data_IF_427941729671
#
_entry.id   IF_427941729671
#
_cell.length_a   1.000
_cell.length_b   1.000
_cell.length_c   1.000
_cell.angle_alpha   90.00
_cell.angle_beta   90.00
_cell.angle_gamma   90.00
#
_symmetry.space_group_name_H-M   'P 1'
#
loop_
_entity.id
_entity.type
_entity.pdbx_description
1 polymer ?
#
# COMPACT_ATOMS: atom_id res chain seq x y z
N UNK A 1 22.09 -11.15 -2.87
CA UNK A 1 21.42 -9.94 -3.54
C UNK A 1 20.98 -8.77 -2.53
N UNK A 2 21.04 -7.85 -2.26
CA UNK A 2 20.67 -6.82 -1.46
C UNK A 2 18.66 -6.91 -2.17
N UNK A 3 18.07 -7.02 -0.24
CA UNK A 3 16.77 -6.52 -0.18
C UNK A 3 16.16 -5.51 -1.32
N UNK A 4 15.18 -5.37 -1.98
CA UNK A 4 14.63 -4.40 -2.31
C UNK A 4 13.72 -3.60 -1.15
N UNK A 5 13.90 -2.05 -1.22
CA UNK A 5 13.10 -1.83 0.25
C UNK A 5 11.90 -0.96 -0.20
N UNK A 6 10.65 -1.10 0.48
CA UNK A 6 9.24 -0.81 -0.39
C UNK A 6 8.93 0.13 1.20
N UNK A 7 7.77 1.09 0.97
CA UNK A 7 7.18 1.51 2.33
C UNK A 7 6.04 1.03 1.18
N UNK A 8 5.06 0.86 2.11
CA UNK A 8 3.55 0.07 2.70
C UNK A 8 3.00 1.08 3.15
N UNK A 9 1.60 1.38 3.16
CA UNK A 9 0.71 2.14 3.85
C UNK A 9 -0.50 1.80 3.43
N UNK A 10 -1.15 0.90 4.44
CA UNK A 10 -2.24 0.19 4.66
C UNK A 10 -3.29 0.65 6.20
N UNK A 11 -4.17 0.79 6.30
CA UNK A 11 -5.42 0.21 7.25
C UNK A 11 -5.42 -1.39 7.80
N UNK A 12 -5.56 -1.10 9.02
CA UNK A 12 -5.58 -2.82 9.47
C UNK A 12 -6.58 -3.39 8.92
N UNK A 13 -5.88 -4.37 8.20
CA UNK A 13 -6.86 -5.56 7.56
C UNK A 13 -5.89 -6.91 8.48
N UNK A 14 -6.46 -8.07 8.51
CA UNK A 14 -6.03 -9.53 9.12
C UNK A 14 -5.67 -10.30 7.61
N UNK A 15 -5.68 -9.86 6.48
CA UNK A 15 -5.63 -10.63 5.44
C UNK A 15 -3.91 -9.69 5.27
N UNK A 16 -3.84 -8.67 5.38
CA UNK A 16 -2.28 -7.89 5.16
C UNK A 16 -1.32 -7.82 6.28
N UNK A 17 -2.13 -8.06 7.79
CA UNK A 17 -1.63 -8.19 8.55
C UNK A 17 -0.02 -8.92 9.22
N UNK A 18 -0.18 -9.77 8.38
CA UNK A 18 1.09 -10.76 8.34
C UNK A 18 2.50 -10.71 7.60
N UNK A 19 2.00 -9.19 6.64
CA UNK A 19 2.89 -8.93 6.00
C UNK A 19 3.62 -7.20 6.50
N UNK A 20 2.41 -7.01 7.37
CA UNK A 20 3.12 -5.59 7.76
C UNK A 20 3.63 -5.55 9.33
N UNK A 21 3.38 -6.58 10.02
CA UNK A 21 3.89 -6.88 11.22
C UNK A 21 5.28 -7.77 10.87
N UNK A 22 5.41 -8.26 9.93
CA UNK A 22 6.83 -9.57 9.66
C UNK A 22 6.84 -10.68 9.87
N UNK A 23 5.22 -11.71 10.48
CA UNK A 23 5.40 -12.21 10.73
C UNK A 23 5.53 -13.25 9.38
N UNK A 24 5.23 -12.58 8.03
CA UNK A 24 5.27 -13.31 6.89
C UNK A 24 6.50 -12.52 6.19
N UNK A 25 7.36 -12.42 5.63
CA UNK A 25 8.44 -11.93 4.60
C UNK A 25 8.67 -12.26 3.15
N UNK A 26 8.16 -11.68 2.35
CA UNK A 26 8.63 -11.78 0.82
C UNK A 26 9.86 -11.61 0.24
N UNK A 27 10.22 -12.65 -0.08
CA UNK A 27 11.47 -12.82 -0.81
C UNK A 27 12.07 -11.30 -1.62
N UNK A 28 13.28 -11.36 -1.02
CA UNK A 28 14.21 -10.43 -1.71
C UNK A 28 13.02 -8.89 -1.35
N UNK A 29 12.19 -8.24 -0.26
CA UNK A 29 11.57 -7.39 -0.13
C UNK A 29 12.12 -7.28 1.08
N UNK A 30 12.18 -5.55 1.34
CA UNK A 30 12.27 -5.17 2.83
C UNK A 30 10.57 -4.28 2.78
N UNK A 31 9.63 -4.49 3.90
CA UNK A 31 8.84 -3.54 4.03
C UNK A 31 9.20 -2.42 4.60
N UNK A 32 8.58 -1.27 4.79
CA UNK A 32 8.43 -0.24 5.93
C UNK A 32 6.96 0.12 6.03
N UNK A 33 6.54 -0.98 6.98
CA UNK A 33 4.79 -0.49 7.25
C UNK A 33 4.59 0.43 7.68
N UNK A 34 3.09 1.47 7.67
CA UNK A 34 2.53 2.52 7.90
C UNK A 34 1.18 2.03 8.23
N UNK A 35 0.60 2.38 8.98
CA UNK A 35 -0.61 2.21 9.37
C UNK A 35 -1.72 3.63 9.40
N UNK A 36 -2.91 3.69 8.60
CA UNK A 36 -3.40 4.58 9.15
C UNK A 36 -4.95 4.11 8.58
N UNK A 37 -6.14 5.63 9.15
CA UNK A 37 -6.94 5.18 8.71
C UNK A 37 -7.12 4.87 7.49
N UNK A 38 -8.62 4.14 6.65
CA UNK A 38 -8.79 4.23 5.36
C UNK A 38 -9.14 5.45 4.84
N UNK A 39 -9.48 6.24 5.03
CA UNK A 39 -9.78 8.05 4.54
C UNK A 39 -8.53 8.52 4.51
N UNK A 40 -7.74 8.39 5.36
CA UNK A 40 -6.31 9.42 5.30
C UNK A 40 -4.91 8.23 4.26
N UNK A 41 -5.61 6.71 4.70
CA UNK A 41 -4.35 6.18 3.71
C UNK A 41 -4.76 6.50 1.96
N UNK A 42 -5.82 6.03 1.84
CA UNK A 42 -6.58 6.59 0.27
C UNK A 42 -6.13 8.35 -0.19
N UNK A 43 -6.20 8.93 0.86
CA UNK A 43 -5.96 10.53 0.58
C UNK A 43 -4.68 10.70 0.02
N UNK A 44 -3.61 10.02 1.23
CA UNK A 44 -1.90 10.09 0.89
C UNK A 44 -1.75 9.41 -0.07
N UNK A 45 -2.16 8.46 -0.88
CA UNK A 45 -2.02 7.52 -2.13
C UNK A 45 -2.39 8.36 -2.96
N UNK A 46 -3.72 8.64 -3.29
CA UNK A 46 -4.33 9.43 -4.22
C UNK A 46 -4.01 10.46 -4.75
N UNK A 47 -3.24 11.68 -3.48
CA UNK A 47 -2.93 13.07 -3.52
C UNK A 47 -1.89 13.47 -3.59
N UNK A 48 -0.81 12.54 -3.14
CA UNK A 48 0.78 12.29 -2.89
C UNK A 48 1.61 11.01 -3.40
N UNK A 49 0.92 9.93 -4.00
CA UNK A 49 1.58 9.02 -4.07
C UNK A 49 2.78 8.85 -3.17
N UNK A 50 2.09 8.62 -2.11
CA UNK A 50 3.28 8.90 -0.82
C UNK A 50 4.31 7.98 -0.40
N UNK A 51 3.60 6.51 -1.26
CA UNK A 51 3.82 5.45 -0.81
C UNK A 51 4.18 4.59 -2.24
N UNK A 52 5.01 3.44 -2.17
CA UNK A 52 5.41 2.40 -3.40
C UNK A 52 4.55 1.63 -3.24
N UNK A 53 4.02 1.14 -2.32
CA UNK A 53 2.90 0.35 -1.86
C UNK A 53 1.65 1.03 -1.17
N UNK A 54 0.04 0.70 -1.35
CA UNK A 54 -0.89 1.43 -0.50
C UNK A 54 -2.20 0.40 -1.00
N UNK A 55 -2.72 -0.15 0.03
CA UNK A 55 -4.05 -0.77 0.21
C UNK A 55 -5.40 0.38 0.07
N UNK A 56 -5.93 -0.38 -1.21
CA UNK A 56 -7.42 0.40 -1.49
C UNK A 56 -8.24 -0.54 -2.15
N UNK A 57 -9.71 -0.11 -1.60
CA UNK A 57 -10.83 -0.71 -2.33
C UNK A 57 -10.66 -0.86 -3.79
N UNK A 58 -11.11 -2.07 -4.72
CA UNK A 58 -11.35 -2.00 -6.19
C UNK A 58 -12.38 -1.09 -6.89
N UNK A 59 -13.13 -0.57 -6.13
CA UNK A 59 -14.20 0.68 -6.75
C UNK A 59 -13.04 1.77 -6.16
N UNK A 60 -12.43 2.41 -5.26
CA UNK A 60 -11.79 3.49 -5.20
C UNK A 60 -10.71 3.28 -6.94
N UNK A 61 -9.55 2.19 -6.87
CA UNK A 61 -8.62 2.49 -7.89
C UNK A 61 -9.20 2.40 -9.08
N UNK A 62 -10.48 1.85 -9.62
CA UNK A 62 -11.17 2.22 -10.56
C UNK A 62 -11.59 3.47 -11.13
N UNK A 63 -12.09 4.30 -10.16
CA UNK A 63 -12.47 5.91 -10.42
C UNK A 63 -11.03 6.42 -10.45
N UNK A 64 -10.31 5.92 -9.70
CA UNK A 64 -8.85 6.63 -9.36
C UNK A 64 -8.10 6.58 -10.99
N UNK A 65 -7.88 5.34 -11.62
CA UNK A 65 -7.51 4.89 -12.92
C UNK A 65 -8.62 5.91 -13.75
N UNK A 66 -9.61 5.54 -13.59
CA UNK A 66 -10.78 6.72 -14.61
C UNK A 66 -10.80 7.82 -14.52
N UNK A 67 -9.81 8.41 -13.92
CA UNK A 67 -9.19 9.96 -13.47
C UNK A 67 -8.08 9.90 -14.14
N UNK A 68 -7.03 9.00 -14.61
CA UNK A 68 -6.21 9.14 -15.45
C UNK A 68 -4.84 9.28 -14.09
N UNK A 69 -5.35 8.91 -13.01
CA UNK A 69 -3.99 8.18 -12.12
C UNK A 69 -3.28 6.87 -12.38
N UNK A 70 -2.48 7.07 -13.18
CA UNK A 70 -1.53 5.19 -13.66
C UNK A 70 -0.99 5.23 -12.24
N UNK A 71 -1.74 3.74 -11.53
CA UNK A 71 -1.92 2.93 -10.51
C UNK A 71 -1.24 1.68 -10.87
N UNK A 72 -0.07 0.87 -10.63
CA UNK A 72 -0.09 -0.67 -11.09
C UNK A 72 -0.98 -1.22 -10.41
N UNK A 73 -2.10 -2.11 -10.30
CA UNK A 73 -2.55 -3.21 -9.39
C UNK A 73 -2.04 -4.63 -9.02
#
# INVERSE_FOLDING_TARGET
MPKLTLSFISAFNERVEPLMDGAVKAEGLKLIPTYSPPSETFWRQLKFQEFEIGEMSMSSYLIARSRGIDMIA
#
